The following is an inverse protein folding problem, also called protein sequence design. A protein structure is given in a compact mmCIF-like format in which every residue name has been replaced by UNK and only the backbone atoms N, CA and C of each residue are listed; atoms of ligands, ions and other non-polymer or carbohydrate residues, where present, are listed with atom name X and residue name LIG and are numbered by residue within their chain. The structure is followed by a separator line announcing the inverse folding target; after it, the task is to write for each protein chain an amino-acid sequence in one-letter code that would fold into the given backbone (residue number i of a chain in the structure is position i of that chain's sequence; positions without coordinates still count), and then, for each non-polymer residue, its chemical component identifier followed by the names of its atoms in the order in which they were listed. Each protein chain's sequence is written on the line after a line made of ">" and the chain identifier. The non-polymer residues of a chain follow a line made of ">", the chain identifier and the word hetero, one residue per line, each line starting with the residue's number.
data_IF_749929538762
#
_entry.id   IF_749929538762
#
_cell.length_a   1.000
_cell.length_b   1.000
_cell.length_c   1.000
_cell.angle_alpha   90.00
_cell.angle_beta   90.00
_cell.angle_gamma   90.00
#
_symmetry.space_group_name_H-M   'P 1'
#
loop_
_entity.id
_entity.type
_entity.pdbx_description
1 polymer ?
#
# COMPACT_ATOMS: atom_id res chain seq x y z
N UNK A 1 12.32 1.02 37.53
CA UNK A 1 12.68 2.66 37.47
C UNK A 1 13.53 2.86 35.68
N UNK A 2 14.09 1.53 35.15
CA UNK A 2 14.53 1.91 34.29
C UNK A 2 14.04 2.10 33.09
N UNK A 3 12.99 1.00 33.12
CA UNK A 3 11.94 1.15 31.77
C UNK A 3 11.24 2.45 31.78
N UNK A 4 10.76 3.33 32.83
CA UNK A 4 10.05 4.23 32.43
C UNK A 4 11.16 5.49 32.18
N UNK A 5 12.22 5.47 32.38
CA UNK A 5 12.98 6.66 31.96
C UNK A 5 13.59 6.17 30.88
N UNK A 6 13.36 5.20 30.30
CA UNK A 6 13.84 4.52 28.62
C UNK A 6 12.80 4.71 27.79
N UNK A 7 11.78 4.95 28.52
CA UNK A 7 10.54 5.00 27.36
C UNK A 7 10.22 6.72 27.64
N UNK A 8 10.43 7.59 28.44
CA UNK A 8 10.15 8.95 28.39
C UNK A 8 11.60 9.50 27.22
N UNK A 9 12.35 9.30 27.46
CA UNK A 9 13.85 9.36 26.46
C UNK A 9 13.35 8.83 25.48
N UNK A 10 12.59 7.53 24.98
CA UNK A 10 12.62 6.87 23.74
C UNK A 10 11.20 8.00 22.77
N UNK A 11 10.34 8.14 23.92
CA UNK A 11 9.11 9.09 23.08
C UNK A 11 9.92 11.01 22.55
N UNK A 12 10.65 11.67 23.36
CA UNK A 12 11.25 12.60 23.27
C UNK A 12 12.10 12.26 21.68
N UNK A 13 13.01 11.53 21.74
CA UNK A 13 13.48 11.06 20.24
C UNK A 13 12.56 10.79 19.12
N UNK A 14 11.75 10.28 19.48
CA UNK A 14 10.75 9.74 18.57
C UNK A 14 9.69 11.36 18.20
N UNK A 15 9.36 11.88 18.93
CA UNK A 15 8.87 13.65 18.61
C UNK A 15 9.70 14.89 18.42
N UNK A 16 10.64 14.67 18.26
CA UNK A 16 11.83 15.40 17.94
C UNK A 16 12.42 14.93 16.39
N UNK A 17 11.85 13.83 15.89
CA UNK A 17 12.14 13.80 14.76
C UNK A 17 10.36 13.31 14.03
N UNK A 18 9.60 13.63 14.65
CA UNK A 18 8.37 13.18 14.15
C UNK A 18 8.07 14.87 14.05
N UNK A 19 7.93 15.34 15.43
CA UNK A 19 6.58 16.15 15.04
C UNK A 19 7.30 17.91 14.17
N UNK A 20 6.50 18.50 13.51
CA UNK A 20 6.98 19.43 12.51
C UNK A 20 7.53 21.05 13.71
N UNK A 21 6.75 20.94 14.44
CA UNK A 21 7.67 22.33 15.39
C UNK A 21 8.77 22.24 16.21
N UNK A 22 9.38 20.61 16.35
CA UNK A 22 10.40 20.44 17.07
C UNK A 22 11.49 20.24 16.64
N UNK A 23 11.67 20.69 15.62
CA UNK A 23 13.08 21.54 15.08
C UNK A 23 13.39 23.05 15.38
N UNK A 24 12.46 24.16 15.61
CA UNK A 24 12.30 25.70 15.83
C UNK A 24 12.22 24.99 17.66
N UNK A 25 11.94 24.53 18.07
CA UNK A 25 11.32 24.32 19.54
C UNK A 25 13.01 23.73 20.18
N UNK A 26 13.83 22.84 19.43
CA UNK A 26 14.65 22.35 19.78
C UNK A 26 16.06 23.20 19.48
N UNK A 27 15.87 23.83 18.48
CA UNK A 27 16.94 25.16 18.58
C UNK A 27 16.78 26.24 19.17
N UNK A 28 15.87 27.14 19.66
CA UNK A 28 15.65 27.37 20.67
C UNK A 28 16.14 27.76 22.44
N UNK A 29 15.37 26.67 22.87
CA UNK A 29 15.67 25.75 23.93
C UNK A 29 15.55 24.11 24.24
N UNK A 30 16.83 23.48 23.34
CA UNK A 30 17.03 22.06 23.84
C UNK A 30 16.68 21.26 25.26
N UNK A 31 17.17 22.06 26.16
CA UNK A 31 16.93 21.57 27.77
C UNK A 31 15.82 21.59 28.12
N UNK A 32 14.66 23.04 28.13
CA UNK A 32 13.92 22.83 28.16
C UNK A 32 12.57 21.77 27.90
N UNK A 33 13.20 21.84 26.41
CA UNK A 33 12.37 20.88 25.48
C UNK A 33 12.62 19.57 25.96
N UNK A 34 13.41 19.32 26.26
CA UNK A 34 13.59 17.37 26.74
C UNK A 34 12.83 17.60 28.25
N UNK A 35 13.32 18.46 29.23
CA UNK A 35 12.89 18.60 30.49
C UNK A 35 11.33 18.48 30.31
N UNK A 36 10.43 19.23 29.68
CA UNK A 36 9.42 19.44 29.55
C UNK A 36 8.40 17.79 29.09
N UNK A 37 9.43 16.87 28.41
CA UNK A 37 9.20 16.00 28.04
C UNK A 37 9.50 14.53 29.40
N UNK A 38 9.85 14.85 29.85
CA UNK A 38 9.93 13.66 31.66
C UNK A 38 11.27 13.35 31.17
N UNK A 39 12.65 13.55 30.15
CA UNK A 39 14.04 13.02 30.35
C UNK A 39 14.58 13.32 31.02
N UNK A 40 15.20 12.18 31.91
CA UNK A 40 16.29 12.22 33.38
C UNK A 40 17.15 13.26 33.02
N UNK A 41 17.79 13.81 34.21
CA UNK A 41 18.72 14.90 33.96
C UNK A 41 19.79 14.38 33.87
N UNK A 42 20.35 13.43 33.65
CA UNK A 42 21.62 12.50 33.08
C UNK A 42 21.66 12.46 31.70
N UNK A 43 20.36 11.79 30.65
CA UNK A 43 20.40 11.90 29.67
C UNK A 43 19.95 13.09 28.80
N UNK A 44 19.74 14.05 29.42
CA UNK A 44 19.92 15.59 29.51
C UNK A 44 20.93 16.29 28.97
N UNK A 45 21.95 15.79 30.14
CA UNK A 45 23.07 16.47 30.00
C UNK A 45 24.38 15.81 29.01
N UNK A 46 23.50 14.21 28.87
CA UNK A 46 23.86 13.14 27.39
C UNK A 46 23.87 13.84 26.12
N UNK A 47 22.67 14.51 25.86
CA UNK A 47 22.02 15.14 24.46
C UNK A 47 22.82 16.13 24.57
N UNK A 48 22.96 17.04 25.63
CA UNK A 48 23.33 18.72 25.27
C UNK A 48 25.15 18.51 25.24
N UNK A 49 25.88 17.22 25.41
CA UNK A 49 26.96 17.13 25.31
C UNK A 49 27.33 17.21 24.06
N UNK A 50 26.36 17.08 22.67
CA UNK A 50 26.47 16.67 21.48
C UNK A 50 24.87 17.15 20.73
N UNK A 51 24.55 18.14 20.53
CA UNK A 51 23.26 18.79 20.46
C UNK A 51 22.70 18.16 19.20
N UNK A 52 24.17 18.72 18.03
CA UNK A 52 24.08 18.43 16.78
C UNK A 52 23.35 16.80 16.01
N UNK A 53 24.16 16.24 17.19
CA UNK A 53 23.35 14.47 17.15
C UNK A 53 22.37 14.43 16.79
N UNK A 54 21.15 15.19 17.78
CA UNK A 54 19.48 14.69 17.38
C UNK A 54 18.83 15.44 15.91
N UNK A 55 19.88 16.64 15.71
CA UNK A 55 19.07 17.05 14.47
C UNK A 55 19.80 16.76 12.99
N UNK A 56 20.95 15.57 13.27
CA UNK A 56 21.39 14.72 12.26
C UNK A 56 20.38 13.62 12.25
N UNK A 57 20.02 12.75 13.49
CA UNK A 57 19.10 11.86 13.53
C UNK A 57 17.63 12.15 12.79
N UNK A 58 17.41 13.74 13.24
CA UNK A 58 15.91 13.95 12.81
C UNK A 58 16.05 13.77 11.22
N UNK A 59 17.49 14.60 10.68
CA UNK A 59 17.29 14.31 9.30
C UNK A 59 17.26 12.95 8.87
N UNK A 60 18.06 12.25 9.32
CA UNK A 60 18.09 10.80 8.82
C UNK A 60 17.00 9.97 8.65
N UNK A 61 16.17 10.35 9.90
CA UNK A 61 14.62 9.92 9.99
C UNK A 61 13.75 10.42 8.79
N UNK A 62 13.55 11.55 9.17
CA UNK A 62 13.07 12.20 7.72
C UNK A 62 12.87 11.82 6.39
N UNK A 63 14.56 11.33 5.95
CA UNK A 63 15.27 11.44 4.86
C UNK A 63 14.27 9.62 4.44
N UNK A 64 14.98 8.84 5.49
CA UNK A 64 14.11 7.43 5.49
C UNK A 64 12.99 7.43 4.77
N UNK A 65 11.80 8.16 5.75
CA UNK A 65 10.88 8.09 5.73
C UNK A 65 10.41 8.48 4.20
N UNK A 66 10.76 9.82 3.49
CA UNK A 66 10.40 10.09 2.42
C UNK A 66 11.26 9.33 1.36
N UNK A 67 12.21 8.52 1.63
CA UNK A 67 13.01 7.56 0.09
C UNK A 67 12.07 6.82 0.00
N UNK A 68 11.69 6.04 1.16
CA UNK A 68 10.43 4.53 0.69
C UNK A 68 9.19 5.01 0.42
N UNK A 69 8.54 6.12 0.36
CA UNK A 69 7.27 6.68 -0.24
C UNK A 69 8.07 7.09 -2.15
N UNK A 70 9.19 7.81 -2.33
CA UNK A 70 9.77 7.98 -3.10
C UNK A 70 10.02 6.71 -4.14
N UNK A 71 10.29 5.68 -3.91
CA UNK A 71 10.87 4.74 -3.98
C UNK A 71 9.83 3.90 -4.31
N UNK A 72 8.64 3.84 -3.84
CA UNK A 72 7.52 3.19 -4.34
C UNK A 72 6.83 3.30 -4.86
N UNK A 73 6.43 4.63 -5.37
CA UNK A 73 5.38 5.96 -6.01
C UNK A 73 6.64 6.28 -7.29
N UNK A 74 7.09 6.01 -8.03
CA UNK A 74 8.26 6.79 -9.01
C UNK A 74 7.56 7.74 -9.95
N UNK A 75 6.67 6.84 -10.61
CA UNK A 75 5.83 7.33 -11.29
C UNK A 75 4.63 8.17 -11.21
N UNK A 76 3.79 7.65 -10.03
CA UNK A 76 3.21 8.31 -9.42
C UNK A 76 3.92 10.08 -9.07
N UNK A 77 4.92 10.31 -8.89
CA UNK A 77 5.65 11.62 -8.33
C UNK A 77 6.29 12.00 -9.81
N UNK A 78 6.65 11.13 -10.27
CA UNK A 78 7.05 11.62 -12.00
C UNK A 78 6.34 13.01 -12.78
N UNK A 79 4.94 12.28 -12.75
CA UNK A 79 3.85 12.42 -13.88
C UNK A 79 2.99 13.49 -12.98
N UNK A 80 2.82 13.73 -11.63
CA UNK A 80 2.17 14.64 -10.68
C UNK A 80 3.22 15.72 -10.76
N UNK A 81 4.48 15.42 -10.27
CA UNK A 81 5.38 16.67 -10.43
C UNK A 81 5.32 17.60 -11.88
N UNK A 82 4.93 16.36 -13.13
CA UNK A 82 5.01 16.96 -14.56
C UNK A 82 4.01 17.78 -14.66
N UNK A 83 2.82 17.79 -14.29
CA UNK A 83 1.28 18.23 -14.32
C UNK A 83 1.40 19.22 -13.24
N UNK A 84 1.62 19.13 -11.90
CA UNK A 84 1.22 19.96 -10.94
C UNK A 84 2.48 20.71 -10.43
N UNK A 85 3.93 20.91 -10.73
CA UNK A 85 5.00 21.47 -10.54
C UNK A 85 5.47 21.47 -8.96
N UNK A 86 6.05 20.26 -8.39
CA UNK A 86 6.55 19.80 -7.89
C UNK A 86 5.39 19.61 -6.98
N UNK A 87 4.32 18.88 -6.93
CA UNK A 87 2.92 19.21 -5.98
C UNK A 87 3.30 17.98 -4.59
N UNK A 88 3.64 16.91 -5.91
CA UNK A 88 4.02 15.16 -5.12
C UNK A 88 4.71 15.54 -3.87
N UNK A 89 5.99 16.07 -4.10
CA UNK A 89 7.34 16.34 -3.18
C UNK A 89 6.74 17.54 -2.00
N UNK A 90 5.96 18.71 -2.39
CA UNK A 90 5.23 19.27 -1.15
C UNK A 90 4.30 18.33 -0.48
N UNK A 91 3.23 17.81 -0.88
CA UNK A 91 2.28 16.66 -0.06
C UNK A 91 3.37 15.85 0.48
N UNK A 92 4.35 15.53 0.41
CA UNK A 92 5.28 14.21 1.20
C UNK A 92 5.83 14.83 1.95
N UNK A 93 6.75 16.23 1.85
CA UNK A 93 6.67 17.08 2.94
C UNK A 93 6.08 17.45 4.38
N UNK A 94 4.64 18.23 3.73
CA UNK A 94 3.45 18.29 4.75
C UNK A 94 3.21 17.17 5.48
N UNK A 95 3.17 15.84 4.86
CA UNK A 95 2.81 14.87 5.41
C UNK A 95 3.77 14.34 6.84
N UNK A 96 4.78 14.24 6.07
CA UNK A 96 5.94 14.11 7.03
C UNK A 96 6.32 15.21 8.38
N UNK A 97 5.59 16.17 7.91
CA UNK A 97 6.22 17.29 9.07
C UNK A 97 4.66 17.10 9.69
N UNK A 98 3.56 17.17 9.29
CA UNK A 98 2.35 17.34 10.30
C UNK A 98 1.45 16.31 11.09
N UNK A 99 1.62 15.47 10.13
CA UNK A 99 1.19 14.18 10.25
C UNK A 99 2.17 12.94 10.74
N UNK A 100 3.20 12.48 10.15
CA UNK A 100 4.06 11.71 10.80
C UNK A 100 3.46 10.05 10.25
N UNK A 101 3.92 9.26 9.95
CA UNK A 101 3.72 7.86 10.13
C UNK A 101 3.26 7.08 11.33
N UNK A 102 1.94 6.66 11.66
CA UNK A 102 1.74 5.87 12.71
C UNK A 102 2.43 4.23 12.91
N UNK A 103 2.35 3.66 11.54
CA UNK A 103 3.13 2.57 11.30
C UNK A 103 4.49 2.59 11.93
N UNK A 104 4.93 1.01 12.33
CA UNK A 104 5.92 1.06 13.06
C UNK A 104 6.95 -0.04 11.77
N UNK A 105 6.10 0.15 10.79
CA UNK A 105 7.01 -0.44 10.01
C UNK A 105 7.34 0.26 8.32
N UNK A 106 8.45 0.76 7.99
CA UNK A 106 8.98 1.75 6.84
C UNK A 106 7.84 1.02 5.31
N UNK A 107 8.14 -0.04 5.43
CA UNK A 107 7.14 -0.34 4.27
C UNK A 107 5.79 -0.25 4.00
N UNK A 108 5.31 0.23 5.36
CA UNK A 108 3.62 0.55 5.02
C UNK A 108 3.78 2.04 5.31
N UNK A 109 4.90 2.86 5.43
CA UNK A 109 4.93 4.58 5.39
C UNK A 109 3.69 4.94 4.15
N UNK A 110 4.60 4.32 3.04
CA UNK A 110 3.61 4.84 1.17
C UNK A 110 2.42 4.60 1.70
N UNK A 111 1.25 3.59 2.11
CA UNK A 111 0.19 3.59 1.93
C UNK A 111 -0.63 4.62 3.20
N UNK A 112 0.34 4.89 4.03
CA UNK A 112 -0.15 5.67 4.92
C UNK A 112 -0.28 7.02 4.15
N UNK A 113 0.94 7.57 3.79
CA UNK A 113 0.72 8.57 2.66
C UNK A 113 -0.25 8.40 1.42
N UNK A 114 -0.52 7.39 1.10
CA UNK A 114 -1.81 7.69 0.18
C UNK A 114 -2.94 7.79 0.42
N UNK A 115 -3.11 7.07 1.78
CA UNK A 115 -4.83 7.05 2.22
C UNK A 115 -4.66 8.55 2.48
N UNK A 116 -4.09 9.25 3.22
CA UNK A 116 -3.66 10.78 3.58
C UNK A 116 -3.94 11.89 2.12
N UNK A 117 -3.03 11.14 1.25
CA UNK A 117 -2.72 12.32 0.22
C UNK A 117 -3.89 12.12 -0.35
N UNK A 118 -4.33 11.03 -1.05
CA UNK A 118 -5.68 10.66 -2.20
C UNK A 118 -6.75 11.69 -2.05
N UNK A 119 -8.00 11.65 -0.87
CA UNK A 119 -8.97 12.52 -0.40
C UNK A 119 -8.38 14.11 -1.53
N UNK A 120 -7.31 14.40 -0.85
CA UNK A 120 -6.90 15.56 -0.82
C UNK A 120 -6.53 15.87 -2.68
N UNK A 121 -5.95 14.65 -3.50
CA UNK A 121 -5.93 15.01 -4.89
C UNK A 121 -7.06 14.82 -5.29
N UNK A 122 -8.06 14.16 -4.94
CA UNK A 122 -9.40 13.76 -5.64
C UNK A 122 -10.57 14.96 -5.46
N UNK A 123 -10.20 15.92 -4.20
CA UNK A 123 -10.46 17.35 -4.19
C UNK A 123 -9.73 18.56 -5.13
N UNK A 124 -8.91 17.82 -5.47
CA UNK A 124 -7.84 19.46 -5.87
C UNK A 124 -8.54 18.89 -7.92
N UNK A 125 -8.85 19.60 -8.49
CA UNK A 125 -9.44 19.81 -10.27
C UNK A 125 -7.91 19.97 -11.22
N UNK A 126 -6.96 20.71 -10.30
CA UNK A 126 -5.58 20.93 -10.88
C UNK A 126 -5.00 19.72 -10.62
N UNK A 127 -4.99 18.26 -9.79
CA UNK A 127 -4.42 17.32 -10.11
C UNK A 127 -5.13 16.18 -11.05
N UNK A 128 -4.58 15.55 -12.13
CA UNK A 128 -4.72 14.36 -12.79
C UNK A 128 -6.02 13.27 -11.97
N UNK A 129 -6.75 13.20 -12.17
CA UNK A 129 -7.53 12.07 -11.76
C UNK A 129 -7.12 10.52 -11.48
N UNK A 130 -6.48 10.25 -12.91
CA UNK A 130 -5.84 8.92 -12.54
C UNK A 130 -4.68 8.41 -11.79
N UNK A 131 -3.99 9.75 -11.13
CA UNK A 131 -2.69 9.42 -10.18
C UNK A 131 -2.88 8.77 -9.11
N UNK A 132 -4.03 8.93 -8.50
CA UNK A 132 -4.84 7.90 -7.01
C UNK A 132 -4.55 6.33 -7.65
N UNK A 133 -5.43 6.27 -8.93
CA UNK A 133 -5.21 4.74 -9.49
C UNK A 133 -3.63 4.22 -9.58
N UNK A 134 -2.93 5.05 -10.29
CA UNK A 134 -1.55 4.67 -10.79
C UNK A 134 -1.05 4.53 -9.19
N UNK A 135 -1.28 5.56 -7.96
CA UNK A 135 -0.43 5.42 -6.98
C UNK A 135 -0.51 3.64 -6.35
N UNK A 136 -1.80 3.48 -6.29
CA UNK A 136 -2.53 2.44 -5.78
C UNK A 136 -1.73 0.62 -6.69
N UNK A 137 -1.86 1.22 -7.68
CA UNK A 137 -0.86 -0.01 -8.75
C UNK A 137 0.33 -0.27 -8.61
N UNK A 138 1.19 1.10 -8.04
CA UNK A 138 2.55 0.96 -7.68
C UNK A 138 2.64 0.21 -6.08
N UNK A 139 1.87 0.81 -5.49
CA UNK A 139 2.00 0.15 -3.76
C UNK A 139 1.41 -1.31 -3.99
N UNK A 140 0.65 -1.55 -5.16
CA UNK A 140 -0.59 -2.81 -5.35
C UNK A 140 0.97 -4.02 -5.44
N UNK A 141 1.52 -3.42 -6.40
CA UNK A 141 3.02 -4.07 -7.28
C UNK A 141 4.18 -4.39 -6.13
N UNK A 142 4.31 -3.42 -5.17
CA UNK A 142 4.85 -3.68 -4.39
C UNK A 142 4.62 -4.87 -3.15
N UNK A 143 3.25 -4.37 -2.81
CA UNK A 143 2.70 -5.62 -1.79
C UNK A 143 2.41 -7.16 -1.87
N UNK A 144 2.74 -7.14 -3.32
CA UNK A 144 2.44 -8.84 -4.12
C UNK A 144 3.55 -9.20 -4.26
N UNK A 145 4.48 -8.22 -5.05
CA UNK A 145 5.83 -8.86 -4.91
C UNK A 145 6.88 -9.05 -4.05
N UNK A 146 6.24 -8.38 -2.16
CA UNK A 146 6.76 -8.83 -0.87
C UNK A 146 6.34 -9.82 -0.46
N UNK A 147 4.97 -10.08 -1.10
CA UNK A 147 3.93 -11.37 -0.36
C UNK A 147 4.83 -12.49 -0.12
N UNK A 148 4.87 -13.22 1.43
CA UNK A 148 5.10 -13.95 1.11
C UNK A 148 5.27 -15.46 0.03
N UNK A 149 6.18 -16.11 -0.09
CA UNK A 149 6.06 -17.59 -1.06
C UNK A 149 5.08 -18.20 -0.17
N UNK A 150 3.73 -18.71 -0.79
CA UNK A 150 3.08 -19.43 -0.37
C UNK A 150 3.81 -20.66 -0.77
N UNK A 151 4.14 -21.33 0.71
CA UNK A 151 4.69 -22.71 0.30
C UNK A 151 3.45 -23.81 -0.27
N UNK A 152 3.83 -24.02 -1.45
CA UNK A 152 2.99 -25.41 -2.16
C UNK A 152 3.47 -26.79 -1.02
N UNK A 153 2.40 -26.61 0.56
CA UNK A 153 2.35 -27.64 1.27
C UNK A 153 1.27 -28.69 -0.23
N UNK A 154 2.03 -29.24 -0.56
CA UNK A 154 1.01 -31.14 -1.03
C UNK A 154 -0.46 -30.77 -0.98
N UNK A 155 -0.67 -29.75 -1.69
CA UNK A 155 -2.05 -29.71 -2.00
C UNK A 155 -2.10 -30.17 -2.90
N UNK A 156 -2.47 -31.90 -3.29
CA UNK A 156 -3.03 -32.52 -4.29
C UNK A 156 -4.12 -31.52 -5.00
N UNK A 157 -4.08 -31.46 -6.05
CA UNK A 157 -5.49 -30.97 -6.97
C UNK A 157 -6.67 -31.77 -6.18
N UNK A 158 -7.20 -30.71 -5.43
CA UNK A 158 -8.46 -31.29 -4.57
C UNK A 158 -9.65 -30.86 -5.55
N UNK A 159 -10.58 -31.66 -5.84
CA UNK A 159 -11.59 -31.44 -6.41
C UNK A 159 -12.74 -30.27 -5.89
N UNK A 160 -13.13 -29.16 -6.81
CA UNK A 160 -13.21 -27.84 -7.02
C UNK A 160 -14.86 -28.44 -6.53
N UNK A 161 -15.11 -28.33 -5.28
CA UNK A 161 -16.74 -28.42 -4.95
C UNK A 161 -17.42 -27.07 -4.81
N UNK A 162 -18.92 -26.89 -5.00
CA UNK A 162 -19.58 -25.58 -5.11
C UNK A 162 -19.58 -25.47 -3.54
N UNK A 163 -19.90 -26.41 -2.48
CA UNK A 163 -20.18 -25.90 -1.30
C UNK A 163 -19.16 -25.88 -0.16
N UNK A 164 -17.76 -25.86 -1.15
CA UNK A 164 -16.28 -25.25 -0.26
C UNK A 164 -15.86 -24.19 -0.40
N UNK A 165 -15.10 -23.33 0.14
CA UNK A 165 -14.25 -21.93 -0.02
C UNK A 165 -12.66 -22.65 -1.08
N UNK A 166 -12.43 -21.79 -1.79
CA UNK A 166 -11.18 -21.93 -2.45
C UNK A 166 -9.82 -20.93 -1.96
N UNK A 167 -8.70 -22.14 -1.95
CA UNK A 167 -7.74 -21.78 -1.67
C UNK A 167 -6.90 -20.65 -2.46
N UNK A 168 -6.63 -19.88 -2.43
CA UNK A 168 -5.56 -18.58 -3.67
C UNK A 168 -4.12 -18.33 -2.99
N UNK A 169 -3.29 -18.13 -4.18
CA UNK A 169 -2.02 -17.91 -3.54
C UNK A 169 -1.62 -16.52 -2.52
N UNK A 170 -0.87 -16.47 -1.66
CA UNK A 170 -0.88 -15.66 -0.79
C UNK A 170 -0.53 -14.37 -1.38
N UNK A 171 -1.58 -12.92 -1.05
CA UNK A 171 -0.94 -11.83 -1.82
C UNK A 171 -1.54 -11.58 -2.69
N UNK A 172 -2.14 -12.51 -3.76
CA UNK A 172 -3.12 -12.38 -4.75
C UNK A 172 -4.66 -11.65 -4.25
N UNK A 173 -4.88 -10.39 -4.72
CA UNK A 173 -5.55 -9.08 -4.96
C UNK A 173 -6.07 -8.65 -5.48
N UNK A 174 -7.05 -7.69 -5.86
CA UNK A 174 -8.22 -7.26 -6.25
C UNK A 174 -7.87 -5.53 -6.40
N UNK A 175 -7.99 -5.21 -7.72
CA UNK A 175 -7.94 -3.56 -8.07
C UNK A 175 -9.33 -3.24 -8.65
N UNK A 176 -9.59 -2.29 -8.42
CA UNK A 176 -10.83 -1.65 -9.27
C UNK A 176 -10.20 0.02 -9.69
N UNK A 177 -9.71 0.38 -10.85
CA UNK A 177 -9.79 1.60 -11.58
C UNK A 177 -10.44 2.07 -12.32
N UNK A 178 -10.59 3.26 -12.54
CA UNK A 178 -11.11 4.32 -13.09
C UNK A 178 -10.59 4.54 -14.29
N UNK A 179 -9.25 4.24 -14.38
CA UNK A 179 -8.38 4.81 -15.68
C UNK A 179 -7.63 3.26 -15.97
N UNK A 180 -7.19 3.43 -17.12
CA UNK A 180 -6.42 1.83 -17.92
C UNK A 180 -5.02 1.96 -17.11
N UNK A 181 -4.38 2.67 -15.75
CA UNK A 181 -3.38 2.94 -15.21
C UNK A 181 -2.34 1.76 -15.54
N UNK A 182 -2.45 0.58 -15.46
CA UNK A 182 -1.80 -0.81 -15.68
C UNK A 182 -1.09 -0.94 -17.56
N UNK A 183 -1.83 -0.10 -17.88
CA UNK A 183 -1.32 0.13 -19.72
C UNK A 183 -0.41 1.52 -19.76
N UNK A 184 0.03 1.86 -18.99
CA UNK A 184 1.09 3.01 -18.81
C UNK A 184 2.28 2.68 -19.10
N UNK A 185 3.60 3.30 -19.70
CA UNK A 185 4.81 2.61 -19.55
C UNK A 185 5.30 2.88 -18.08
N UNK A 186 6.37 1.85 -18.19
CA UNK A 186 6.93 1.69 -16.93
C UNK A 186 7.66 2.82 -16.88
N UNK A 187 8.57 3.13 -17.57
CA UNK A 187 9.20 4.75 -17.75
C UNK A 187 8.44 5.61 -17.12
N UNK A 188 9.79 6.00 -16.09
CA UNK A 188 8.37 7.39 -15.00
C UNK A 188 8.38 7.95 -15.97
N UNK A 189 9.27 8.64 -16.68
CA UNK A 189 9.54 10.00 -17.79
C UNK A 189 8.51 9.85 -18.69
N UNK A 190 7.78 9.04 -19.27
CA UNK A 190 7.06 8.71 -20.24
C UNK A 190 5.53 9.59 -20.18
N UNK A 191 5.47 10.25 -21.06
CA UNK A 191 4.59 11.25 -21.23
C UNK A 191 2.98 10.34 -22.14
N UNK A 192 1.75 11.11 -21.91
CA UNK A 192 1.09 10.72 -22.35
C UNK A 192 -0.27 10.20 -20.93
N UNK A 193 -1.79 10.40 -20.58
CA UNK A 193 -2.51 10.06 -20.27
C UNK A 193 -3.12 8.65 -20.08
N UNK A 194 -3.19 7.85 -19.23
CA UNK A 194 -4.04 6.44 -19.40
C UNK A 194 -5.87 6.79 -19.58
N UNK A 195 -6.22 5.91 -20.84
CA UNK A 195 -7.43 5.51 -21.15
C UNK A 195 -8.48 5.66 -19.79
N UNK A 196 -9.45 6.33 -20.22
CA UNK A 196 -10.51 6.64 -18.85
C UNK A 196 -10.87 5.22 -19.37
N UNK A 197 -11.22 4.22 -18.47
CA UNK A 197 -11.95 3.19 -18.65
C UNK A 197 -12.28 2.03 -17.24
N UNK A 198 -13.23 1.77 -16.85
CA UNK A 198 -13.33 1.29 -15.87
C UNK A 198 -12.78 0.06 -15.89
N UNK A 199 -11.64 -0.57 -15.04
CA UNK A 199 -10.56 -1.33 -15.14
C UNK A 199 -10.98 -2.73 -13.49
N UNK A 200 -11.33 -3.44 -14.21
CA UNK A 200 -10.92 -4.52 -12.33
C UNK A 200 -9.50 -5.54 -13.09
N UNK A 201 -8.50 -5.68 -12.07
CA UNK A 201 -7.36 -6.16 -12.08
C UNK A 201 -7.47 -7.41 -10.97
N UNK A 202 -6.63 -8.19 -11.06
CA UNK A 202 -6.76 -9.16 -9.99
C UNK A 202 -4.83 -9.55 -10.43
N UNK A 203 -3.88 -8.81 -9.06
CA UNK A 203 -2.50 -8.71 -8.84
C UNK A 203 -2.44 -10.25 -8.05
N UNK A 204 -1.10 -10.96 -9.13
CA UNK A 204 -0.63 -11.60 -7.76
C UNK A 204 1.02 -11.71 -8.67
N UNK A 205 1.74 -12.75 -7.96
CA UNK A 205 3.07 -13.13 -7.95
C UNK A 205 3.21 -14.22 -8.96
N UNK A 206 3.74 -14.29 -9.87
CA UNK A 206 3.74 -16.27 -10.65
C UNK A 206 5.02 -16.66 -9.75
N UNK A 207 5.31 -17.67 -10.82
CA UNK A 207 6.64 -18.89 -9.98
C UNK A 207 7.52 -18.63 -10.48
N UNK A 208 7.86 -17.30 -11.00
CA UNK A 208 9.14 -16.70 -11.37
C UNK A 208 9.88 -15.60 -10.67
N UNK A 209 8.81 -15.35 -9.68
CA UNK A 209 8.64 -13.96 -8.53
C UNK A 209 8.22 -13.23 -9.58
N UNK A 210 7.71 -12.68 -10.27
CA UNK A 210 7.07 -11.49 -11.18
C UNK A 210 5.68 -11.21 -10.71
N UNK A 211 5.18 -9.95 -10.85
CA UNK A 211 3.94 -9.50 -10.25
C UNK A 211 3.15 -9.68 -11.46
N UNK A 212 2.01 -10.26 -11.53
CA UNK A 212 1.61 -10.22 -12.98
C UNK A 212 0.03 -9.56 -13.12
N UNK A 213 -0.23 -8.90 -13.98
CA UNK A 213 -1.83 -8.46 -14.09
C UNK A 213 -2.57 -9.36 -15.09
N UNK A 214 -4.33 -9.54 -14.15
CA UNK A 214 -4.82 -9.72 -15.03
C UNK A 214 -6.15 -9.24 -15.14
N UNK A 215 -6.55 -8.50 -16.03
CA UNK A 215 -7.79 -7.77 -16.40
C UNK A 215 -8.81 -8.98 -16.29
N UNK A 216 -9.99 -8.77 -15.61
CA UNK A 216 -11.31 -9.62 -15.70
C UNK A 216 -12.38 -8.69 -15.71
N UNK A 217 -13.73 -9.33 -15.95
CA UNK A 217 -14.94 -8.55 -16.13
C UNK A 217 -14.82 -7.85 -14.64
N UNK A 218 -16.20 -6.85 -14.51
CA UNK A 218 -16.98 -6.53 -13.48
C UNK A 218 -17.33 -7.71 -12.37
N UNK A 219 -17.91 -8.50 -12.98
CA UNK A 219 -18.54 -10.00 -12.40
C UNK A 219 -17.87 -10.83 -12.19
N UNK A 220 -16.48 -11.03 -12.77
CA UNK A 220 -15.56 -11.99 -12.47
C UNK A 220 -14.94 -11.58 -11.40
N UNK A 221 -14.50 -10.26 -10.96
CA UNK A 221 -14.19 -9.26 -10.00
C UNK A 221 -15.04 -9.57 -8.86
N UNK A 222 -16.38 -9.40 -8.78
CA UNK A 222 -17.00 -9.81 -7.63
C UNK A 222 -17.19 -10.88 -7.07
N UNK A 223 -17.31 -12.10 -8.21
CA UNK A 223 -16.91 -13.60 -7.76
C UNK A 223 -15.54 -13.45 -6.70
N UNK A 224 -14.38 -13.39 -7.92
CA UNK A 224 -13.25 -13.12 -7.35
C UNK A 224 -13.08 -12.74 -5.93
N UNK A 225 -13.57 -11.58 -5.79
CA UNK A 225 -13.48 -10.97 -4.59
C UNK A 225 -14.39 -11.42 -3.33
N UNK A 226 -15.33 -12.41 -3.43
CA UNK A 226 -15.96 -12.89 -2.23
C UNK A 226 -15.19 -14.54 -2.33
N UNK A 227 -14.69 -15.11 -3.29
CA UNK A 227 -14.07 -16.25 -3.08
C UNK A 227 -12.55 -15.85 -2.22
N UNK A 228 -11.93 -14.36 -2.45
CA UNK A 228 -10.62 -14.37 -1.49
C UNK A 228 -11.30 -14.03 -0.20
N UNK A 229 -12.08 -13.76 0.44
CA UNK A 229 -12.94 -13.10 1.55
C UNK A 229 -13.21 -14.97 1.97
N UNK A 230 -12.66 -16.04 1.49
CA UNK A 230 -12.80 -17.44 2.05
C UNK A 230 -14.71 -17.96 1.55
N UNK A 231 -15.40 -17.41 0.98
CA UNK A 231 -16.81 -17.82 0.64
C UNK A 231 -16.52 -19.16 -0.35
N UNK A 232 -17.35 -19.94 0.14
CA UNK A 232 -18.04 -21.18 -0.97
C UNK A 232 -18.22 -20.45 -2.39
N UNK A 233 -17.68 -21.24 -3.26
CA UNK A 233 -17.70 -21.06 -4.59
C UNK A 233 -19.38 -21.21 -5.17
N UNK A 234 -20.12 -21.87 -4.84
CA UNK A 234 -21.50 -21.98 -5.16
C UNK A 234 -22.18 -20.56 -4.49
N UNK A 235 -22.17 -20.20 -3.39
CA UNK A 235 -22.37 -18.53 -2.86
C UNK A 235 -21.87 -17.67 -3.19
N UNK A 236 -20.58 -17.97 -3.46
CA UNK A 236 -19.90 -16.54 -4.26
C UNK A 236 -20.04 -16.19 -5.76
N UNK A 237 -21.19 -17.65 -6.30
CA UNK A 237 -21.21 -17.10 -7.67
C UNK A 237 -22.73 -16.81 -7.79
N UNK A 238 -23.06 -17.38 -6.85
CA UNK A 238 -24.66 -17.12 -6.82
C UNK A 238 -25.26 -15.30 -5.95
N UNK A 239 -24.65 -15.15 -4.98
CA UNK A 239 -24.53 -13.97 -4.82
C UNK A 239 -24.28 -12.51 -5.46
N UNK A 240 -23.18 -13.18 -6.12
CA UNK A 240 -23.01 -11.63 -7.61
C UNK A 240 -23.51 -11.50 -8.31
N UNK A 241 -24.09 -13.05 -8.98
CA UNK A 241 -25.15 -13.04 -9.71
C UNK A 241 -26.43 -12.28 -9.85
N UNK A 242 -26.83 -12.32 -8.32
CA UNK A 242 -27.74 -11.49 -7.85
C UNK A 242 -27.72 -10.31 -8.43
N UNK A 243 -26.36 -9.54 -7.50
CA UNK A 243 -26.20 -8.14 -7.77
C UNK A 243 -26.10 -7.38 -8.96
N UNK A 244 -25.61 -8.71 -9.91
CA UNK A 244 -25.61 -8.11 -11.25
C UNK A 244 -27.01 -8.77 -12.30
N UNK A 245 -27.73 -8.89 -11.54
CA UNK A 245 -28.91 -9.48 -12.43
C UNK A 245 -28.96 -10.24 -13.23
N UNK A 246 -27.82 -11.67 -12.97
CA UNK A 246 -27.29 -12.47 -14.41
C UNK A 246 -27.91 -13.97 -13.58
N UNK A 247 -28.19 -14.75 -14.66
CA UNK A 247 -28.96 -16.20 -14.07
C UNK A 247 -27.43 -16.63 -13.75
N UNK A 248 -27.39 -17.43 -12.48
CA UNK A 248 -25.99 -18.50 -12.31
C UNK A 248 -25.40 -19.49 -13.37
N UNK A 249 -26.56 -20.31 -13.84
CA UNK A 249 -26.33 -20.89 -14.83
C UNK A 249 -25.29 -20.51 -16.16
N UNK A 250 -25.73 -19.17 -16.44
CA UNK A 250 -25.26 -18.44 -17.55
C UNK A 250 -23.74 -18.13 -17.80
N UNK A 251 -23.53 -17.77 -16.41
CA UNK A 251 -21.77 -17.61 -16.21
C UNK A 251 -21.15 -19.02 -15.79
N UNK A 252 -21.65 -19.66 -15.23
CA UNK A 252 -20.92 -21.12 -14.58
C UNK A 252 -19.49 -21.61 -15.78
N UNK A 253 -20.15 -21.58 -17.19
CA UNK A 253 -18.80 -22.05 -18.09
C UNK A 253 -17.69 -20.96 -17.99
N UNK A 254 -18.00 -19.80 -17.84
CA UNK A 254 -17.05 -18.78 -17.74
C UNK A 254 -16.10 -18.50 -16.40
N UNK A 255 -17.17 -18.91 -15.26
CA UNK A 255 -16.37 -19.13 -14.08
C UNK A 255 -15.27 -20.32 -14.27
N UNK A 256 -15.62 -21.89 -14.58
CA UNK A 256 -15.25 -22.89 -14.78
C UNK A 256 -13.77 -22.56 -15.13
N UNK A 257 -14.18 -21.77 -16.96
CA UNK A 257 -12.91 -21.42 -17.51
C UNK A 257 -11.87 -20.41 -16.67
N UNK A 258 -12.32 -19.64 -16.65
CA UNK A 258 -11.53 -18.40 -15.33
C UNK A 258 -10.80 -19.34 -14.04
N UNK A 259 -11.76 -20.29 -13.53
CA UNK A 259 -10.83 -20.89 -12.13
C UNK A 259 -9.55 -21.97 -13.07
N UNK A 260 -9.99 -22.57 -13.89
CA UNK A 260 -8.83 -23.32 -14.48
C UNK A 260 -7.62 -22.64 -15.22
N UNK A 261 -7.98 -21.39 -15.70
CA UNK A 261 -6.74 -20.49 -16.06
C UNK A 261 -5.71 -20.08 -14.48
N UNK A 262 -6.95 -19.64 -13.73
CA UNK A 262 -6.16 -19.38 -12.25
C UNK A 262 -5.46 -20.27 -11.56
N UNK A 263 -5.60 -21.22 -11.52
CA UNK A 263 -5.38 -22.81 -11.87
C UNK A 263 -3.45 -23.02 -12.18
N UNK A 264 -4.03 -23.09 -14.08
CA UNK A 264 -2.66 -23.09 -14.50
C UNK A 264 -1.80 -21.99 -14.09
N UNK A 265 -2.08 -20.98 -13.87
CA UNK A 265 -1.09 -19.84 -13.23
C UNK A 265 -0.33 -20.30 -11.44
N UNK A 266 -0.83 -20.86 -11.08
CA UNK A 266 -0.85 -21.33 -9.57
C UNK A 266 -1.35 -20.01 -8.65
N UNK A 267 -2.08 -19.41 -9.34
CA UNK A 267 -2.71 -18.51 -8.86
C UNK A 267 -4.14 -18.87 -7.77
N UNK A 268 -4.68 -20.18 -8.40
CA UNK A 268 -5.78 -21.22 -7.62
C UNK A 268 -4.44 -21.91 -6.82
N UNK A 269 -5.04 -22.42 -6.23
CA UNK A 269 -4.34 -23.51 -5.29
C UNK A 269 -5.18 -24.86 -4.86
N UNK A 270 -6.42 -24.87 -5.27
CA UNK A 270 -7.71 -25.95 -5.06
C UNK A 270 -8.50 -25.84 -3.74
N UNK A 271 -9.09 -26.69 -3.21
CA UNK A 271 -9.40 -26.44 -1.97
C UNK A 271 -8.39 -26.51 -0.34
N UNK A 272 -8.87 -25.46 0.36
CA UNK A 272 -8.05 -25.60 1.96
C UNK A 272 -8.09 -26.74 2.71
N UNK A 273 -7.24 -27.41 3.17
CA UNK A 273 -6.57 -28.42 3.79
C UNK A 273 -7.65 -28.63 5.09
#
# INVERSE_FOLDING_TARGET
>A
MSDARDAALQRAIADACLDADAGEAIARDLRGWLEARGVAAEDVEAILAAPQRLGVYRSLVRNGLSAVVLRMLPRTRARMNAACGRRFDRDLAVFVDEVGPRTHHLRDVPAEYLAWAEPRWRADAGVPAYLADLARLELTQFAVGAAAAATRRGAEPAEIALDRPLAFLDGATLLHHAFAVHELPADEDAAGEPLRRDVHLLAYRDADHVVRWLEVTPLASAILGRLLAGEALGAAVADACAEAATAPAAVLPDVARLLADLGERGVLLGAPA
#
